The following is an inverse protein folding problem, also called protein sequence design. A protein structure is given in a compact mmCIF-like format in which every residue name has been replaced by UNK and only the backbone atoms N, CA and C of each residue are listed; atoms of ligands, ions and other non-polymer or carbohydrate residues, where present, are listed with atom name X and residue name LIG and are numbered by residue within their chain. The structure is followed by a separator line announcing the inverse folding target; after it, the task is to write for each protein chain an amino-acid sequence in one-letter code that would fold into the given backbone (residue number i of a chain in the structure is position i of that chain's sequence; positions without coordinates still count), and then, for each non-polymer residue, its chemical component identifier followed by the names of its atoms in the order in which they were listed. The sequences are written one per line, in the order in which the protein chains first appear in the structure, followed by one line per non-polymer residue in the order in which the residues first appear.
data_IF_649743114219
#
_entry.id   IF_649743114219
#
_cell.length_a   1.000
_cell.length_b   1.000
_cell.length_c   1.000
_cell.angle_alpha   90.00
_cell.angle_beta   90.00
_cell.angle_gamma   90.00
#
_symmetry.space_group_name_H-M   'P 1'
#
loop_
_entity.id
_entity.type
_entity.pdbx_description
1 polymer ?
#
# COMPACT_ATOMS: atom_id res chain seq x y z
N UNK A 1 -10.43 -6.40 -5.68
CA UNK A 1 -10.57 -4.84 -5.98
C UNK A 1 -10.00 -4.62 -7.17
N UNK A 2 -8.68 -4.62 -7.60
CA UNK A 2 -7.43 -4.17 -8.54
C UNK A 2 -8.17 -4.75 -9.41
N UNK A 3 -8.43 -5.54 -10.11
CA UNK A 3 -8.92 -6.20 -11.32
C UNK A 3 -10.60 -5.33 -11.55
N UNK A 4 -11.18 -5.05 -10.67
CA UNK A 4 -12.25 -3.90 -10.85
C UNK A 4 -11.76 -2.36 -10.96
N UNK A 5 -10.50 -1.93 -10.35
CA UNK A 5 -9.81 -0.39 -10.74
C UNK A 5 -9.70 -0.93 -12.22
N UNK A 6 -9.07 -1.96 -12.71
CA UNK A 6 -8.42 -1.67 -14.54
C UNK A 6 -10.24 -1.78 -15.05
N UNK A 7 -10.98 -2.21 -14.69
CA UNK A 7 -11.59 -2.03 -15.45
C UNK A 7 -12.61 -0.59 -15.37
N UNK A 8 -12.77 -0.20 -14.51
CA UNK A 8 -13.08 1.11 -13.65
C UNK A 8 -12.40 1.89 -15.06
N UNK A 9 -10.48 2.08 -14.64
CA UNK A 9 -9.91 2.87 -15.46
C UNK A 9 -10.03 2.92 -17.07
N UNK A 10 -10.42 1.22 -18.15
CA UNK A 10 -11.01 1.13 -19.62
C UNK A 10 -12.53 1.87 -19.24
N UNK A 11 -12.99 1.81 -18.57
CA UNK A 11 -14.54 2.06 -18.96
C UNK A 11 -14.57 4.20 -19.11
N UNK A 12 -13.73 4.59 -18.08
CA UNK A 12 -13.32 5.99 -18.42
C UNK A 12 -12.44 6.35 -19.77
N UNK A 13 -12.25 5.48 -20.33
CA UNK A 13 -11.25 6.22 -21.92
C UNK A 13 -12.10 5.43 -23.10
N UNK A 14 -11.82 6.30 -23.82
CA UNK A 14 -12.89 5.80 -25.41
C UNK A 14 -12.66 4.88 -25.59
N UNK A 15 -10.85 4.36 -25.72
CA UNK A 15 -10.35 3.06 -25.88
C UNK A 15 -9.91 2.87 -24.78
N UNK A 16 -10.37 1.36 -24.32
CA UNK A 16 -9.82 0.30 -23.26
C UNK A 16 -7.92 0.26 -23.36
N UNK A 17 -6.84 0.41 -22.53
CA UNK A 17 -5.55 0.35 -22.36
C UNK A 17 -5.31 -0.78 -21.83
N UNK A 18 -6.03 -1.91 -20.47
CA UNK A 18 -5.38 -2.75 -20.92
C UNK A 18 -6.87 -3.87 -21.10
N UNK A 19 -6.15 -4.99 -21.23
CA UNK A 19 -6.69 -6.62 -21.59
C UNK A 19 -6.47 -7.31 -20.31
N UNK A 20 -7.49 -7.30 -19.25
CA UNK A 20 -7.01 -8.17 -18.14
C UNK A 20 -7.53 -9.63 -18.32
N UNK A 21 -6.20 -10.25 -18.52
CA UNK A 21 -5.76 -11.88 -18.54
C UNK A 21 -5.99 -12.79 -17.50
N UNK A 22 -6.18 -12.27 -16.29
CA UNK A 22 -6.54 -13.36 -14.98
C UNK A 22 -5.52 -12.78 -14.15
N UNK A 23 -5.36 -13.51 -12.83
CA UNK A 23 -4.74 -13.57 -11.80
C UNK A 23 -3.35 -14.52 -11.88
N UNK A 24 -2.59 -13.93 -11.09
CA UNK A 24 -1.39 -14.89 -10.39
C UNK A 24 -1.74 -14.99 -9.15
N UNK A 25 -1.05 -16.11 -8.65
CA UNK A 25 -1.41 -16.59 -6.53
C UNK A 25 -1.01 -17.94 -6.41
N UNK A 26 0.21 -17.81 -5.77
CA UNK A 26 0.70 -19.22 -5.12
C UNK A 26 0.06 -19.92 -4.20
N UNK A 27 -0.97 -19.18 -3.52
CA UNK A 27 -1.82 -20.14 -2.77
C UNK A 27 -3.07 -20.65 -3.13
N UNK A 28 -3.90 -20.64 -4.43
CA UNK A 28 -5.38 -20.57 -5.22
C UNK A 28 -4.58 -21.73 -6.57
N UNK A 29 -5.34 -22.79 -6.97
CA UNK A 29 -5.32 -23.98 -8.13
C UNK A 29 -5.54 -22.40 -8.81
N UNK A 30 -4.63 -23.14 -9.88
CA UNK A 30 -5.19 -22.40 -11.62
C UNK A 30 -6.28 -23.27 -12.45
N UNK A 31 -7.42 -24.05 -11.28
CA UNK A 31 -8.93 -24.47 -12.01
C UNK A 31 -9.81 -23.46 -11.22
N UNK A 32 -9.02 -22.25 -10.24
CA UNK A 32 -10.31 -21.31 -9.60
C UNK A 32 -10.41 -20.42 -11.05
N UNK A 33 -11.58 -19.89 -11.14
CA UNK A 33 -12.18 -18.27 -11.38
C UNK A 33 -12.72 -18.12 -10.80
N UNK A 34 -12.51 -16.80 -10.99
CA UNK A 34 -13.42 -15.75 -10.18
C UNK A 34 -14.18 -14.90 -11.35
N UNK A 35 -15.39 -14.27 -10.76
CA UNK A 35 -15.84 -13.21 -12.11
C UNK A 35 -14.91 -12.38 -13.00
N UNK A 36 -13.90 -12.25 -12.54
CA UNK A 36 -13.16 -11.07 -13.72
C UNK A 36 -12.47 -12.00 -14.53
N UNK A 37 -11.76 -13.11 -13.83
CA UNK A 37 -10.90 -14.18 -14.98
C UNK A 37 -10.36 -15.22 -14.00
N UNK A 38 -9.58 -15.88 -15.11
CA UNK A 38 -9.28 -17.38 -13.98
C UNK A 38 -7.56 -16.94 -13.02
N UNK A 39 -7.47 -17.87 -12.84
CA UNK A 39 -6.20 -17.80 -12.43
C UNK A 39 -5.36 -19.03 -13.30
N UNK A 40 -4.05 -18.12 -13.47
CA UNK A 40 -3.17 -18.76 -14.74
C UNK A 40 -2.21 -19.29 -14.04
N UNK A 41 -1.88 -19.28 -12.71
CA UNK A 41 -0.72 -20.32 -12.21
C UNK A 41 -0.33 -19.72 -10.92
N UNK A 42 1.25 -19.94 -10.44
CA UNK A 42 1.58 -18.79 -9.55
C UNK A 42 3.02 -17.76 -10.42
N UNK A 43 3.53 -17.53 -9.26
CA UNK A 43 4.78 -16.92 -9.78
C UNK A 43 5.96 -17.52 -10.72
N UNK A 44 6.26 -18.57 -10.59
CA UNK A 44 7.45 -19.57 -11.33
C UNK A 44 6.50 -19.29 -12.66
N UNK A 45 5.30 -19.23 -13.12
CA UNK A 45 4.97 -19.03 -14.35
C UNK A 45 5.23 -17.67 -14.97
N UNK A 46 5.27 -16.55 -14.35
CA UNK A 46 5.49 -15.10 -14.63
C UNK A 46 7.02 -15.34 -14.99
N UNK A 47 7.46 -15.82 -14.39
CA UNK A 47 8.98 -15.79 -14.63
C UNK A 47 9.42 -17.09 -15.67
N UNK A 48 8.63 -17.98 -16.42
CA UNK A 48 8.36 -19.09 -17.72
C UNK A 48 7.96 -18.04 -18.56
N UNK A 49 6.99 -16.72 -18.23
CA UNK A 49 6.27 -16.20 -19.47
C UNK A 49 6.68 -15.77 -20.65
N UNK A 50 6.28 -15.82 -21.84
CA UNK A 50 7.18 -15.93 -22.74
C UNK A 50 7.10 -14.52 -23.57
N UNK A 51 5.53 -13.96 -23.29
CA UNK A 51 5.79 -12.21 -24.12
C UNK A 51 5.51 -11.36 -23.07
N UNK A 52 5.44 -9.84 -24.12
CA UNK A 52 5.33 -8.94 -22.79
C UNK A 52 3.99 -8.76 -21.95
N UNK A 53 4.37 -8.92 -20.60
CA UNK A 53 3.03 -8.56 -20.16
C UNK A 53 3.26 -7.91 -18.67
N UNK A 54 2.41 -6.81 -18.53
CA UNK A 54 1.83 -5.85 -17.46
C UNK A 54 1.33 -6.28 -16.27
N UNK A 55 1.95 -6.33 -14.80
CA UNK A 55 1.24 -6.77 -13.72
C UNK A 55 1.19 -5.92 -12.70
N UNK A 56 0.31 -6.03 -12.26
CA UNK A 56 0.33 -4.97 -10.83
C UNK A 56 0.20 -5.77 -9.50
N UNK A 57 0.80 -5.86 -8.54
CA UNK A 57 1.29 -6.35 -7.06
C UNK A 57 0.42 -5.92 -6.10
N UNK A 58 -1.11 -6.46 -5.85
CA UNK A 58 -2.04 -5.92 -4.99
C UNK A 58 -1.89 -6.88 -3.50
N UNK A 59 -1.06 -6.90 -3.05
CA UNK A 59 -0.81 -7.70 -1.69
C UNK A 59 -0.43 -6.43 -0.30
N UNK A 60 -1.34 -6.12 0.82
CA UNK A 60 -1.75 -5.28 1.32
C UNK A 60 -0.39 -5.53 2.69
N UNK A 61 0.52 -6.39 2.61
CA UNK A 61 1.88 -6.45 3.65
C UNK A 61 2.95 -5.95 2.52
N UNK A 62 3.62 -4.85 3.32
CA UNK A 62 4.88 -4.40 2.62
C UNK A 62 5.61 -5.39 2.42
N UNK A 63 6.04 -6.35 3.42
CA UNK A 63 6.86 -7.04 3.24
C UNK A 63 7.27 -8.18 2.48
N UNK A 64 5.68 -8.67 2.18
CA UNK A 64 5.14 -9.86 0.69
C UNK A 64 5.32 -9.40 -0.39
N UNK A 65 4.60 -7.91 -0.39
CA UNK A 65 4.72 -7.20 -1.37
C UNK A 65 6.17 -7.24 -2.80
N UNK A 66 6.98 -7.00 -1.52
CA UNK A 66 8.82 -6.50 -2.16
C UNK A 66 9.34 -8.05 -2.25
N UNK A 67 9.06 -8.87 -1.10
CA UNK A 67 9.40 -10.21 -1.75
C UNK A 67 8.43 -10.92 -3.15
N UNK A 68 7.39 -10.57 -3.15
CA UNK A 68 6.65 -10.83 -4.98
C UNK A 68 7.49 -10.45 -5.89
N UNK A 69 7.74 -8.97 -5.57
CA UNK A 69 8.25 -7.75 -6.86
C UNK A 69 9.76 -8.43 -7.40
N UNK A 70 10.34 -8.62 -5.71
CA UNK A 70 11.88 -9.31 -5.78
C UNK A 70 12.19 -10.85 -6.63
N UNK A 71 10.85 -11.60 -6.09
CA UNK A 71 10.87 -12.84 -6.96
C UNK A 71 10.94 -12.70 -8.66
N UNK A 72 10.70 -12.22 -9.17
CA UNK A 72 10.03 -11.67 -10.41
C UNK A 72 11.14 -11.51 -10.78
N UNK A 73 11.73 -12.34 -11.44
CA UNK A 73 13.03 -12.07 -12.51
C UNK A 73 12.81 -11.68 -14.05
N UNK A 74 12.12 -12.07 -14.78
CA UNK A 74 11.49 -11.93 -16.00
C UNK A 74 11.58 -10.48 -16.74
N UNK A 75 12.35 -10.08 -17.71
CA UNK A 75 12.90 -8.92 -17.91
C UNK A 75 11.46 -8.54 -19.00
N UNK A 76 10.71 -9.26 -19.72
CA UNK A 76 9.36 -9.07 -20.07
C UNK A 76 8.09 -8.42 -19.44
N UNK A 77 8.64 -8.63 -17.79
CA UNK A 77 7.23 -8.59 -17.22
C UNK A 77 7.52 -6.60 -16.95
N UNK A 78 6.50 -6.10 -16.88
CA UNK A 78 6.52 -4.55 -16.62
C UNK A 78 5.02 -4.11 -15.77
N UNK A 79 5.32 -2.92 -14.95
CA UNK A 79 4.52 -2.66 -13.66
C UNK A 79 4.04 -1.27 -13.84
N UNK A 80 3.23 -1.23 -14.75
CA UNK A 80 2.66 0.16 -14.73
C UNK A 80 1.73 0.38 -13.70
N UNK A 81 2.07 1.90 -13.41
CA UNK A 81 1.15 2.51 -12.29
C UNK A 81 -0.20 2.91 -12.77
N UNK A 82 -1.42 2.41 -11.91
CA UNK A 82 -2.58 1.80 -11.31
C UNK A 82 -3.32 2.83 -10.84
N UNK A 83 -4.16 3.94 -11.32
CA UNK A 83 -4.69 5.42 -11.24
C UNK A 83 -6.03 5.40 -11.41
N UNK A 84 -6.78 5.12 -10.53
CA UNK A 84 -8.50 5.17 -10.61
C UNK A 84 -8.84 6.64 -11.08
N UNK A 85 -9.87 6.74 -12.12
CA UNK A 85 -10.32 7.93 -12.70
C UNK A 85 -10.65 8.60 -11.72
N UNK A 86 -11.43 8.64 -10.58
CA UNK A 86 -12.06 9.59 -9.52
C UNK A 86 -10.85 9.94 -8.21
N UNK A 87 -9.60 9.41 -8.71
CA UNK A 87 -8.29 10.20 -8.20
C UNK A 87 -8.01 11.69 -8.27
N UNK A 88 -7.97 12.40 -7.50
CA UNK A 88 -7.63 13.91 -7.42
C UNK A 88 -5.80 14.08 -7.50
N UNK A 89 -5.49 14.68 -8.65
CA UNK A 89 -4.41 15.11 -8.70
C UNK A 89 -4.20 16.42 -9.04
N UNK A 90 -3.05 17.16 -8.51
CA UNK A 90 -3.16 19.07 -8.66
C UNK A 90 -2.21 18.75 -9.38
N UNK A 91 -1.08 18.05 -9.39
CA UNK A 91 0.23 18.12 -10.21
C UNK A 91 0.21 16.28 -9.97
N UNK A 92 0.62 16.21 -11.54
CA UNK A 92 1.23 14.86 -11.79
C UNK A 92 2.38 14.97 -10.68
N UNK A 93 2.21 13.97 -9.89
CA UNK A 93 3.83 13.65 -8.76
C UNK A 93 4.88 12.93 -9.48
N UNK A 94 6.02 13.10 -9.07
CA UNK A 94 7.28 12.24 -9.66
C UNK A 94 7.33 11.36 -8.95
N UNK A 95 6.86 10.34 -10.01
CA UNK A 95 6.50 8.50 -9.08
C UNK A 95 7.16 7.68 -9.92
N UNK A 96 7.61 6.74 -9.26
CA UNK A 96 8.06 5.01 -9.61
C UNK A 96 7.19 4.72 -10.43
N UNK A 97 7.30 3.07 -10.23
CA UNK A 97 6.45 2.34 -11.24
C UNK A 97 5.56 1.38 -10.21
N UNK A 98 4.67 0.79 -10.40
CA UNK A 98 3.86 -0.19 -9.93
C UNK A 98 2.94 0.25 -8.90
N UNK A 99 2.83 1.62 -8.89
CA UNK A 99 2.07 2.10 -7.80
C UNK A 99 0.46 2.39 -8.14
N UNK A 100 0.24 1.54 -7.13
CA UNK A 100 -1.53 1.66 -6.99
C UNK A 100 -2.22 2.54 -6.20
N UNK A 101 -2.83 3.51 -6.83
CA UNK A 101 -3.66 4.58 -6.63
C UNK A 101 -5.40 4.51 -6.83
N UNK A 102 -6.12 4.10 -6.05
CA UNK A 102 -7.68 3.35 -5.41
C UNK A 102 -8.19 5.16 -5.86
N UNK A 103 -10.11 4.82 -5.58
CA UNK A 103 -10.89 5.98 -5.88
C UNK A 103 -10.58 6.47 -4.95
N UNK A 104 -10.90 7.94 -5.14
CA UNK A 104 -11.12 9.12 -4.49
C UNK A 104 -9.42 9.41 -3.46
N UNK A 105 -8.62 8.88 -4.06
CA UNK A 105 -7.39 9.22 -3.20
C UNK A 105 -6.86 11.01 -4.02
N UNK A 106 -6.55 11.84 -2.97
CA UNK A 106 -6.40 12.89 -3.06
C UNK A 106 -4.71 13.36 -2.79
N UNK A 107 -3.80 13.88 -4.20
CA UNK A 107 -2.66 14.00 -4.33
C UNK A 107 -2.60 15.80 -4.97
N UNK A 108 -1.91 16.53 -3.63
CA UNK A 108 -2.06 18.28 -4.04
C UNK A 108 -0.70 18.27 -4.87
N UNK A 109 0.38 19.09 -4.43
CA UNK A 109 1.44 19.79 -5.18
C UNK A 109 2.90 19.19 -4.76
N UNK A 110 3.60 19.31 -5.45
CA UNK A 110 5.36 19.02 -5.09
C UNK A 110 5.46 17.86 -4.28
N UNK A 111 4.85 16.28 -4.75
CA UNK A 111 5.21 15.25 -4.27
C UNK A 111 5.99 14.36 -4.94
N UNK A 112 7.07 13.64 -4.56
CA UNK A 112 7.70 12.33 -4.81
C UNK A 112 7.29 11.01 -4.26
N UNK A 113 6.93 10.05 -5.48
CA UNK A 113 6.38 8.97 -5.42
C UNK A 113 7.71 7.40 -5.48
N UNK A 114 8.29 6.83 -4.70
CA UNK A 114 8.73 5.73 -4.90
C UNK A 114 7.83 4.91 -5.83
N UNK A 115 8.34 3.30 -5.65
CA UNK A 115 7.61 2.24 -6.57
C UNK A 115 7.33 1.74 -5.88
N UNK A 116 6.28 0.72 -6.42
CA UNK A 116 5.07 -0.18 -5.87
C UNK A 116 4.42 0.18 -4.45
N UNK A 117 3.54 1.73 -4.65
CA UNK A 117 2.99 1.70 -2.99
C UNK A 117 1.45 1.52 -3.48
N UNK A 118 1.01 1.37 -2.48
CA UNK A 118 -0.53 1.44 -2.54
C UNK A 118 -0.80 1.93 -1.90
N UNK A 119 -2.19 3.10 -2.68
CA UNK A 119 -2.87 4.40 -1.93
C UNK A 119 -4.69 3.68 -1.71
N UNK A 120 -4.55 3.29 -0.62
CA UNK A 120 -6.46 2.05 -1.03
C UNK A 120 -7.20 3.82 -0.62
N UNK A 121 -8.66 3.63 -0.90
CA UNK A 121 -9.52 4.74 -1.13
C UNK A 121 -9.67 5.74 -0.02
N UNK A 122 -9.55 7.18 -0.80
CA UNK A 122 -10.03 8.45 -0.13
C UNK A 122 -8.33 8.91 0.86
N UNK A 123 -7.22 7.88 0.69
CA UNK A 123 -6.20 7.87 0.80
C UNK A 123 -5.46 9.68 0.78
N UNK A 124 -5.33 10.52 1.06
CA UNK A 124 -4.63 11.70 0.85
C UNK A 124 -3.06 12.47 1.44
N UNK A 125 -2.55 12.90 0.29
CA UNK A 125 -1.49 13.45 0.73
C UNK A 125 -1.38 14.58 -0.09
N UNK A 126 -1.09 15.44 0.99
CA UNK A 126 -0.97 16.99 0.83
C UNK A 126 0.46 17.55 -0.30
N UNK A 127 0.78 18.45 0.11
CA UNK A 127 1.86 19.22 -0.41
C UNK A 127 3.17 19.36 0.10
N UNK A 128 4.80 18.99 -0.46
CA UNK A 128 5.92 18.58 -0.02
C UNK A 128 6.23 17.07 0.66
N UNK A 129 5.29 16.63 0.21
CA UNK A 129 5.53 15.10 1.07
C UNK A 129 6.34 14.34 0.01
N UNK A 130 7.42 13.40 0.66
CA UNK A 130 8.41 12.58 -0.31
C UNK A 130 8.19 10.99 1.03
N UNK A 131 7.69 9.98 -0.92
CA UNK A 131 7.11 8.86 -0.13
C UNK A 131 8.30 7.90 -0.88
N UNK A 132 8.90 6.75 -0.32
CA UNK A 132 9.92 6.01 -0.52
C UNK A 132 8.85 5.07 -1.56
N UNK A 133 9.19 3.69 -0.96
CA UNK A 133 9.07 2.35 -2.01
C UNK A 133 7.84 0.98 -1.08
N UNK A 134 7.21 0.75 -1.44
CA UNK A 134 6.59 -0.68 -1.12
C UNK A 134 5.60 -0.06 0.44
N UNK A 135 5.55 1.27 0.31
CA UNK A 135 4.13 1.39 1.34
C UNK A 135 2.93 0.96 0.71
N UNK A 136 2.29 1.03 2.10
CA UNK A 136 0.85 0.11 2.23
C UNK A 136 -0.17 1.59 2.92
N UNK A 137 -0.56 2.03 2.02
CA UNK A 137 -2.06 2.98 2.93
C UNK A 137 -2.70 2.38 2.88
N UNK A 138 -4.16 2.14 4.16
CA UNK A 138 -5.29 0.95 3.70
C UNK A 138 -6.22 2.89 3.70
N UNK A 139 -7.45 2.53 3.91
CA UNK A 139 -8.69 3.43 3.59
C UNK A 139 -8.61 5.00 4.42
N UNK A 140 -8.44 5.39 3.49
CA UNK A 140 -8.51 7.38 4.48
C UNK A 140 -7.80 7.35 5.53
N UNK A 141 -6.07 6.85 5.32
CA UNK A 141 -5.08 7.14 5.69
C UNK A 141 -4.72 8.84 5.14
N UNK A 142 -4.58 9.81 6.31
CA UNK A 142 -4.11 11.52 6.04
C UNK A 142 -2.68 11.43 6.37
N UNK A 143 -1.98 12.20 6.01
CA UNK A 143 -0.86 12.31 5.52
C UNK A 143 -0.58 13.79 5.37
N UNK A 144 0.06 14.77 6.86
CA UNK A 144 -0.04 16.38 6.50
C UNK A 144 1.25 16.51 5.68
N UNK A 145 1.55 17.80 5.27
CA UNK A 145 2.32 18.25 4.58
C UNK A 145 3.53 18.21 4.85
N UNK A 146 4.42 18.34 4.19
CA UNK A 146 6.12 18.47 4.41
C UNK A 146 6.48 17.04 5.34
N UNK A 147 5.75 16.24 4.89
CA UNK A 147 6.53 14.82 5.46
C UNK A 147 7.10 14.18 4.47
N UNK A 148 8.24 13.33 4.92
CA UNK A 148 9.05 12.16 4.77
C UNK A 148 8.63 11.01 5.67
N UNK A 149 8.79 9.65 4.62
CA UNK A 149 8.37 8.66 4.69
C UNK A 149 9.27 7.87 3.59
N UNK A 150 10.04 6.97 4.52
CA UNK A 150 10.61 6.01 3.85
C UNK A 150 9.78 4.79 3.34
N UNK A 151 10.69 3.41 3.58
CA UNK A 151 10.25 2.26 2.33
C UNK A 151 9.59 1.18 3.85
N UNK A 152 8.88 0.34 3.04
CA UNK A 152 7.69 -0.79 3.83
C UNK A 152 7.51 -0.59 4.52
N UNK A 153 6.75 0.41 5.29
CA UNK A 153 5.51 0.99 6.05
C UNK A 153 4.12 0.63 5.85
N UNK A 154 3.52 0.03 7.28
CA UNK A 154 1.60 -0.05 6.99
C UNK A 154 1.36 1.05 7.46
N UNK A 155 0.64 1.59 7.08
CA UNK A 155 -0.37 2.55 7.85
C UNK A 155 -1.45 1.76 7.65
N UNK A 156 -2.82 2.07 9.00
CA UNK A 156 -3.43 1.26 9.29
C UNK A 156 -4.57 1.81 8.79
N UNK A 157 -5.84 1.80 8.36
CA UNK A 157 -7.23 2.60 8.20
C UNK A 157 -7.56 3.80 9.02
N UNK A 158 -7.49 4.67 8.52
CA UNK A 158 -7.91 6.06 9.38
C UNK A 158 -6.57 6.38 10.10
N UNK A 159 -5.12 5.91 10.31
CA UNK A 159 -4.54 7.10 10.84
C UNK A 159 -3.74 8.19 10.33
N UNK A 160 -3.27 8.73 10.97
CA UNK A 160 -2.86 10.80 10.68
C UNK A 160 -1.54 10.64 11.08
N UNK A 161 -0.66 11.46 10.20
CA UNK A 161 0.92 11.66 10.17
C UNK A 161 0.25 13.14 10.17
N UNK A 162 0.73 13.98 11.29
CA UNK A 162 0.74 15.68 11.41
C UNK A 162 1.94 16.00 10.65
N UNK A 163 1.82 17.14 10.41
CA UNK A 163 2.61 17.99 9.55
C UNK A 163 4.45 17.73 9.89
N UNK A 164 4.98 17.45 8.95
CA UNK A 164 6.50 18.15 9.17
C UNK A 164 7.19 16.72 9.56
N UNK A 165 6.81 15.38 9.65
CA UNK A 165 7.60 14.66 10.40
C UNK A 165 8.08 13.12 9.48
N UNK A 166 9.04 12.40 10.32
CA UNK A 166 9.94 12.06 8.95
C UNK A 166 9.62 10.51 9.21
N UNK A 167 9.21 9.47 8.87
CA UNK A 167 8.91 8.27 9.15
C UNK A 167 9.81 7.27 8.44
N UNK A 168 10.52 6.64 9.42
CA UNK A 168 11.58 5.81 9.01
C UNK A 168 10.84 4.25 8.17
N UNK A 169 11.64 3.29 7.84
CA UNK A 169 11.51 2.22 7.39
C UNK A 169 10.79 0.99 8.14
N UNK A 170 10.34 0.19 7.89
CA UNK A 170 9.55 -0.87 7.82
C UNK A 170 9.01 -0.77 9.30
N UNK A 171 8.19 0.18 9.09
CA UNK A 171 7.26 0.50 10.67
C UNK A 171 5.42 0.36 10.44
N UNK A 172 5.03 -0.46 11.29
CA UNK A 172 3.53 -0.54 11.13
C UNK A 172 2.70 0.41 12.23
N UNK A 173 1.71 1.01 11.29
CA UNK A 173 0.99 2.05 12.28
C UNK A 173 -0.29 1.72 12.67
N UNK A 174 -0.80 1.24 13.14
CA UNK A 174 -2.29 1.26 13.72
C UNK A 174 -3.16 1.73 13.11
N UNK A 175 -4.85 0.84 13.10
CA UNK A 175 -5.81 1.96 12.54
C UNK A 175 -6.62 2.73 13.55
N UNK A 176 -6.77 3.95 13.37
CA UNK A 176 -7.13 5.11 13.74
C UNK A 176 -5.67 5.98 14.90
N UNK A 177 -4.53 5.14 14.16
CA UNK A 177 -3.46 6.28 15.62
C UNK A 177 -3.26 7.54 14.87
N UNK A 178 -2.96 8.54 15.65
CA UNK A 178 -2.36 9.28 15.19
C UNK A 178 -0.98 9.72 15.33
N UNK A 179 -0.44 10.13 14.58
CA UNK A 179 1.50 9.99 14.73
C UNK A 179 1.60 11.48 14.86
N UNK A 180 2.49 11.89 16.20
CA UNK A 180 2.68 13.37 16.72
C UNK A 180 3.96 13.55 16.51
N UNK A 181 5.01 12.45 16.76
CA UNK A 181 6.25 12.51 16.58
C UNK A 181 6.91 11.64 15.55
N UNK A 182 8.31 12.08 15.21
CA UNK A 182 8.90 11.20 13.79
C UNK A 182 9.32 9.99 14.58
N UNK A 183 9.48 8.54 13.48
CA UNK A 183 9.53 7.62 13.90
C UNK A 183 10.64 7.10 13.28
N UNK A 184 11.56 6.34 14.21
CA UNK A 184 12.53 5.98 13.47
C UNK A 184 12.07 4.54 12.59
N UNK A 185 13.61 3.76 12.11
CA UNK A 185 12.70 2.57 11.61
C UNK A 185 12.27 1.12 12.53
N UNK A 186 11.49 0.35 12.07
CA UNK A 186 11.20 -0.80 12.93
C UNK A 186 10.29 -0.76 13.82
N UNK A 187 9.58 0.08 13.95
CA UNK A 187 8.20 0.31 14.89
C UNK A 187 7.06 0.11 14.99
N UNK A 188 6.23 -0.71 15.68
CA UNK A 188 4.99 -0.51 15.55
C UNK A 188 3.99 0.53 16.68
N UNK A 189 3.06 0.90 16.42
CA UNK A 189 2.76 2.18 17.31
C UNK A 189 1.21 2.27 16.98
N UNK A 190 0.57 2.35 17.90
CA UNK A 190 -0.89 2.26 17.87
C UNK A 190 -1.32 3.53 19.06
N UNK A 191 -2.62 3.51 18.68
CA UNK A 191 -3.71 4.71 19.24
C UNK A 191 -3.30 6.43 18.93
N UNK A 192 -4.09 7.30 20.12
CA UNK A 192 -3.86 8.54 19.77
C UNK A 192 -3.96 8.97 21.23
N UNK A 193 -2.53 9.71 21.20
CA UNK A 193 -1.27 9.50 20.60
C UNK A 193 -0.69 8.11 20.01
N UNK A 194 -0.55 7.86 18.82
CA UNK A 194 0.64 7.01 18.49
C UNK A 194 1.53 6.73 19.14
N UNK A 195 1.54 5.68 19.71
CA UNK A 195 2.94 5.16 21.26
C UNK A 195 3.42 3.53 20.85
N UNK A 196 4.45 3.18 21.27
CA UNK A 196 4.46 2.07 20.52
C UNK A 196 3.73 0.91 21.33
N UNK A 197 3.35 0.39 20.56
CA UNK A 197 2.33 -1.19 20.79
C UNK A 197 2.86 -2.08 22.03
N UNK A 198 4.18 -2.52 22.19
CA UNK A 198 4.72 -2.84 23.16
C UNK A 198 5.17 -2.51 24.55
N UNK A 199 4.46 -1.02 24.65
CA UNK A 199 4.41 -0.31 25.83
C UNK A 199 3.07 -0.94 26.20
N UNK A 200 1.91 -0.70 25.43
CA UNK A 200 0.24 -0.66 25.66
C UNK A 200 0.74 -2.28 25.96
N UNK A 201 1.08 -3.04 25.46
CA UNK A 201 0.61 -5.06 25.85
C UNK A 201 1.25 -5.34 27.31
N UNK A 202 2.75 -4.45 27.59
CA UNK A 202 2.99 -4.47 28.81
C UNK A 202 2.40 -4.18 30.17
N UNK A 203 1.34 -2.73 29.63
CA UNK A 203 0.84 -2.61 31.00
C UNK A 203 -0.33 -2.82 30.82
N UNK A 204 -0.89 -3.43 29.60
CA UNK A 204 -2.00 -4.26 29.67
C UNK A 204 -2.12 -5.70 30.72
N UNK A 205 -0.93 -6.38 30.56
CA UNK A 205 -0.73 -7.68 31.07
C UNK A 205 -0.35 -7.21 32.67
N UNK A 206 -0.02 -6.26 32.92
CA UNK A 206 0.62 -5.99 34.67
C UNK A 206 -1.03 -5.53 34.96
N UNK A 207 -1.98 -4.68 34.58
CA UNK A 207 -3.22 -5.01 34.96
C UNK A 207 -4.41 -6.13 35.00
N UNK A 208 -4.07 -6.90 33.94
CA UNK A 208 -4.53 -8.64 34.34
C UNK A 208 -3.47 -9.40 35.31
N UNK A 209 -2.64 -8.97 35.32
CA UNK A 209 -1.65 -10.11 37.04
C UNK A 209 -2.32 -9.35 37.66
N UNK A 210 -2.40 -7.88 38.39
CA UNK A 210 -2.89 -7.24 39.59
C UNK A 210 -4.27 -7.64 39.58
N UNK A 211 -5.01 -7.71 38.37
CA UNK A 211 -6.42 -7.95 38.90
C UNK A 211 -6.79 -9.66 39.35
N UNK A 212 -5.81 -10.77 38.70
CA UNK A 212 -6.00 -11.83 38.80
C UNK A 212 -5.26 -12.24 40.26
N UNK A 213 -4.11 -11.51 40.77
CA UNK A 213 -3.50 -11.75 42.05
C UNK A 213 -4.92 -11.28 43.45
N UNK A 214 -5.88 -10.24 42.98
CA UNK A 214 -6.79 -9.46 44.21
C UNK A 214 -7.85 -10.60 44.11
N UNK A 215 -8.00 -11.72 43.33
CA UNK A 215 -9.24 -12.77 43.84
C UNK A 215 -8.54 -13.72 44.30
#
# INVERSE_FOLDING_TARGET
EVACLIERINKARETPIWNFIGFFDDGIPSTNDYPQGPVLGDINVLNTWKTSLSITVAIGSPKTLKSIVDNIANKKIDYPNLVDPSAVLYEIPQIGIGNIITANCVFTTNIKLGSYNIFNIGTIIPHDVIIGDFNVFNPYVNVSGNTFIGNRNLFGVKCTIIQGKTIGDNNNIGAGSVVLNSIDSCKSLLGNPAINSILILKEYFRIVKKEKQAK
#
